data_IF_349942647728
#
_entry.id   IF_349942647728
#
_cell.length_a   1.000
_cell.length_b   1.000
_cell.length_c   1.000
_cell.angle_alpha   90.00
_cell.angle_beta   90.00
_cell.angle_gamma   90.00
#
_symmetry.space_group_name_H-M   'P 1'
#
loop_
_entity.id
_entity.type
_entity.pdbx_description
1 polymer ?
#
# COMPACT_ATOMS: atom_id res chain seq x y z
N UNK A 1 -0.27 34.16 -11.09
CA UNK A 1 -0.76 32.88 -10.88
C UNK A 1 -2.13 33.13 -11.57
N UNK A 2 -2.08 33.02 -12.50
CA UNK A 2 -3.93 32.81 -13.30
C UNK A 2 -4.76 31.92 -12.54
N UNK A 3 -6.36 32.77 -12.40
CA UNK A 3 -7.11 31.41 -11.81
C UNK A 3 -7.45 30.03 -12.14
N UNK A 4 -7.74 30.31 -13.73
CA UNK A 4 -7.54 29.34 -14.14
C UNK A 4 -6.76 27.98 -13.67
N UNK A 5 -5.54 28.45 -13.43
CA UNK A 5 -4.29 27.27 -12.93
C UNK A 5 -4.75 27.01 -11.88
N UNK A 6 -4.94 27.93 -10.67
CA UNK A 6 -5.91 27.71 -9.52
C UNK A 6 -7.19 26.65 -9.61
N UNK A 7 -8.21 26.39 -10.34
CA UNK A 7 -8.80 25.97 -11.06
C UNK A 7 -8.51 24.28 -11.00
N UNK A 8 -7.61 24.12 -12.07
CA UNK A 8 -7.13 22.95 -12.47
C UNK A 8 -6.53 22.11 -11.28
N UNK A 9 -5.78 22.94 -10.43
CA UNK A 9 -5.09 22.28 -8.95
C UNK A 9 -5.96 21.60 -8.26
N UNK A 10 -7.45 22.53 -7.81
CA UNK A 10 -8.08 22.11 -6.90
C UNK A 10 -8.84 20.79 -7.47
N UNK A 11 -8.52 20.59 -8.52
CA UNK A 11 -9.45 19.44 -9.47
C UNK A 11 -8.68 18.14 -9.36
N UNK A 12 -7.45 18.62 -9.53
CA UNK A 12 -6.36 17.61 -9.54
C UNK A 12 -5.97 16.65 -7.51
N UNK A 13 -6.40 17.96 -7.25
CA UNK A 13 -5.75 17.56 -5.55
C UNK A 13 -7.83 16.89 -4.82
N UNK A 14 -8.61 17.01 -5.44
CA UNK A 14 -9.82 16.53 -4.94
C UNK A 14 -9.66 14.77 -5.44
N UNK A 15 -9.41 14.68 -6.87
CA UNK A 15 -8.90 13.48 -7.46
C UNK A 15 -7.60 12.66 -6.58
N UNK A 16 -7.36 13.49 -6.52
CA UNK A 16 -5.52 12.27 -5.70
C UNK A 16 -6.45 12.24 -4.47
N UNK A 17 -7.09 13.28 -3.33
CA UNK A 17 -7.52 12.89 -2.20
C UNK A 17 -8.61 11.88 -2.15
N UNK A 18 -9.46 11.41 -3.65
CA UNK A 18 -10.31 10.49 -3.21
C UNK A 18 -9.60 9.44 -3.68
N UNK A 19 -8.90 9.03 -4.27
CA UNK A 19 -7.72 7.99 -4.88
C UNK A 19 -6.99 7.66 -3.80
N UNK A 20 -6.47 8.49 -3.12
CA UNK A 20 -5.51 8.04 -2.24
C UNK A 20 -6.69 7.60 -0.68
N UNK A 21 -7.45 7.89 -0.84
CA UNK A 21 -8.92 7.52 0.68
C UNK A 21 -9.49 6.19 0.30
N UNK A 22 -9.52 5.68 -1.25
CA UNK A 22 -9.93 4.87 -1.48
C UNK A 22 -8.77 3.78 -1.59
N UNK A 23 -7.31 4.03 -2.06
CA UNK A 23 -6.03 2.97 -1.36
C UNK A 23 -5.61 3.10 0.19
N UNK A 24 -5.92 3.78 0.71
CA UNK A 24 -5.70 3.69 2.29
C UNK A 24 -6.78 2.86 2.82
N UNK A 25 -7.98 2.85 2.22
CA UNK A 25 -8.89 2.70 2.87
C UNK A 25 -9.02 0.67 2.52
N UNK A 26 -8.83 0.14 0.86
CA UNK A 26 -8.26 -0.94 0.56
C UNK A 26 -7.26 -1.44 1.12
N UNK A 27 -6.18 -0.87 1.51
CA UNK A 27 -5.07 -1.40 1.83
C UNK A 27 -5.27 -1.59 3.25
N UNK A 28 -5.89 -1.37 4.33
CA UNK A 28 -6.28 -1.53 5.69
C UNK A 28 -7.21 -2.49 5.61
N UNK A 29 -8.02 -2.73 4.64
CA UNK A 29 -8.89 -4.14 4.79
C UNK A 29 -8.69 -5.20 4.45
N UNK A 30 -7.20 -4.91 3.57
CA UNK A 30 -6.53 -6.17 3.28
C UNK A 30 -5.59 -6.47 4.00
N UNK A 31 -4.73 -5.81 4.98
CA UNK A 31 -3.91 -6.04 6.13
C UNK A 31 -4.50 -6.93 6.70
N UNK A 32 -5.83 -5.92 7.60
CA UNK A 32 -7.09 -6.44 8.23
C UNK A 32 -7.15 -8.28 8.21
N UNK A 33 -7.27 -8.57 6.80
CA UNK A 33 -8.03 -9.63 6.45
C UNK A 33 -7.25 -10.91 6.28
N UNK A 34 -5.82 -10.65 5.55
CA UNK A 34 -4.51 -10.92 5.51
C UNK A 34 -3.96 -12.59 6.31
N UNK A 35 -3.96 -11.80 7.99
CA UNK A 35 -3.98 -13.43 9.12
C UNK A 35 -4.67 -14.28 8.62
N UNK A 36 -6.43 -13.55 8.68
CA UNK A 36 -7.40 -14.79 8.74
C UNK A 36 -7.39 -15.47 7.21
N UNK A 37 -6.78 -15.06 6.47
CA UNK A 37 -7.23 -15.85 5.03
C UNK A 37 -5.99 -16.66 4.89
N UNK A 38 -4.56 -16.46 5.47
CA UNK A 38 -3.55 -17.34 5.01
C UNK A 38 -3.78 -18.17 6.91
N UNK A 39 -4.03 -17.74 7.56
CA UNK A 39 -4.24 -19.19 8.66
C UNK A 39 -5.85 -19.69 8.28
N UNK A 40 -6.76 -19.44 8.32
CA UNK A 40 -8.40 -19.98 8.38
C UNK A 40 -8.70 -20.95 6.80
N UNK A 41 -8.27 -19.87 5.78
CA UNK A 41 -8.41 -20.20 4.24
C UNK A 41 -7.08 -21.20 3.72
N UNK A 42 -5.95 -21.10 3.96
CA UNK A 42 -5.22 -21.82 3.34
C UNK A 42 -4.57 -22.90 4.71
N UNK A 43 -5.20 -22.54 5.51
CA UNK A 43 -4.91 -23.54 6.71
C UNK A 43 -2.88 -23.72 6.69
N UNK A 44 -2.83 -22.26 6.98
CA UNK A 44 -1.14 -22.17 7.42
C UNK A 44 -1.15 -21.95 8.70
N UNK A 45 -0.23 -22.61 9.42
CA UNK A 45 0.39 -21.78 10.82
C UNK A 45 1.10 -20.34 10.73
N UNK A 46 1.25 -19.96 12.39
CA UNK A 46 1.10 -18.32 12.19
C UNK A 46 3.09 -18.74 12.20
N UNK A 47 3.76 -19.72 11.97
CA UNK A 47 5.12 -19.67 11.58
C UNK A 47 5.56 -19.22 9.88
N UNK A 48 4.41 -20.22 9.70
CA UNK A 48 4.61 -20.08 7.85
C UNK A 48 3.99 -18.31 7.57
N UNK A 49 2.89 -17.40 8.17
CA UNK A 49 2.64 -16.22 8.15
C UNK A 49 3.56 -15.29 8.74
N UNK A 50 4.15 -15.48 9.73
CA UNK A 50 5.13 -14.94 9.59
C UNK A 50 6.43 -15.00 9.02
N UNK A 51 6.48 -16.09 8.06
CA UNK A 51 8.19 -16.31 6.98
C UNK A 51 7.66 -15.25 5.98
N UNK A 52 6.19 -15.63 5.71
CA UNK A 52 5.65 -14.42 4.55
C UNK A 52 5.80 -13.39 4.96
N UNK A 53 5.02 -12.67 5.68
CA UNK A 53 5.48 -11.80 6.01
C UNK A 53 6.49 -10.47 6.22
N UNK A 54 7.77 -11.60 6.71
CA UNK A 54 9.23 -11.43 6.60
C UNK A 54 10.06 -11.19 5.51
N UNK A 55 9.55 -11.97 4.73
CA UNK A 55 9.64 -12.26 3.35
C UNK A 55 9.50 -11.18 2.71
N UNK A 56 8.25 -10.49 2.55
CA UNK A 56 7.33 -8.95 1.82
C UNK A 56 8.22 -8.13 2.12
N UNK A 57 8.41 -8.12 3.54
CA UNK A 57 9.39 -6.63 3.99
C UNK A 57 10.67 -6.56 4.07
N UNK A 58 11.29 -7.91 3.57
CA UNK A 58 12.89 -7.94 2.68
C UNK A 58 13.05 -7.88 1.19
N UNK A 59 11.58 -7.72 0.92
CA UNK A 59 11.48 -7.53 -0.80
C UNK A 59 11.51 -6.29 -0.84
N UNK A 60 10.50 -5.54 0.07
CA UNK A 60 10.68 -3.64 -0.01
C UNK A 60 11.27 -3.20 0.51
N UNK A 61 12.20 -3.79 1.22
CA UNK A 61 13.28 -2.98 2.15
C UNK A 61 14.25 -3.23 0.85
N UNK A 62 14.60 -4.13 -0.27
CA UNK A 62 16.02 -4.43 -0.91
C UNK A 62 14.93 -3.09 -1.80
N UNK A 63 13.75 -3.43 -2.71
CA UNK A 63 13.27 -2.95 -3.72
C UNK A 63 13.63 -0.97 -3.14
N UNK A 64 13.18 -0.54 -1.88
CA UNK A 64 13.60 0.85 -1.73
C UNK A 64 15.14 1.11 -1.36
N UNK A 65 15.87 0.31 -1.40
CA UNK A 65 17.72 0.32 -1.28
C UNK A 65 17.98 0.44 -3.03
N UNK A 66 17.56 -0.17 -3.61
CA UNK A 66 17.54 -0.34 -5.10
C UNK A 66 17.10 1.29 -5.81
N UNK A 67 15.81 1.43 -5.15
CA UNK A 67 15.01 3.21 -5.87
C UNK A 67 16.16 4.26 -5.65
N UNK A 68 16.34 3.98 -3.73
CA UNK A 68 17.36 5.53 -3.44
C UNK A 68 19.08 4.88 -4.06
N UNK A 69 18.98 3.97 -4.16
CA UNK A 69 20.79 3.73 -5.05
C UNK A 69 20.03 4.43 -6.46
N UNK A 70 19.16 4.97 -7.31
CA UNK A 70 19.15 5.20 -9.21
C UNK A 70 18.49 6.37 -8.55
N UNK A 71 17.86 7.13 -7.20
CA UNK A 71 16.93 8.42 -7.57
C UNK A 71 18.75 9.43 -6.71
#
# INVERSE_FOLDING_TARGET
MDNAERVKNKKTVKIFAIASFLNDMGSDMVFSVWPIFVTSVMGANMTILGLLDGLGDAIVSISQAVSGYFS
#
